data_IF_260233456526
#
_entry.id   IF_260233456526
#
_cell.length_a   1.000
_cell.length_b   1.000
_cell.length_c   1.000
_cell.angle_alpha   90.00
_cell.angle_beta   90.00
_cell.angle_gamma   90.00
#
_symmetry.space_group_name_H-M   'P 1'
#
loop_
_entity.id
_entity.type
_entity.pdbx_description
1 polymer ?
#
# COMPACT_ATOMS: atom_id res chain seq x y z
N UNK A 1 29.15 -21.97 -78.78
CA UNK A 1 29.90 -21.40 -77.95
C UNK A 1 29.76 -19.55 -77.83
N UNK A 2 29.66 -18.55 -77.20
CA UNK A 2 29.48 -17.70 -76.73
C UNK A 2 28.47 -17.04 -75.94
N UNK A 3 28.01 -16.91 -75.12
CA UNK A 3 28.56 -14.93 -74.24
C UNK A 3 26.94 -14.96 -73.68
N UNK A 4 27.10 -14.56 -72.41
CA UNK A 4 25.28 -13.88 -71.71
C UNK A 4 25.76 -12.27 -71.48
N UNK A 5 24.83 -11.74 -72.13
CA UNK A 5 24.51 -10.06 -71.85
C UNK A 5 23.42 -9.83 -70.47
N UNK A 6 23.97 -8.45 -69.95
CA UNK A 6 23.33 -8.48 -68.43
C UNK A 6 21.87 -7.95 -68.76
N UNK A 7 20.62 -8.41 -67.59
CA UNK A 7 19.70 -7.51 -67.60
C UNK A 7 20.17 -6.55 -66.43
N UNK A 8 19.42 -5.11 -67.25
CA UNK A 8 19.55 -3.97 -66.34
C UNK A 8 18.07 -3.64 -65.43
N UNK A 9 18.11 -2.98 -64.25
CA UNK A 9 16.89 -3.11 -63.06
C UNK A 9 16.10 -1.79 -63.94
N UNK A 10 15.01 -2.27 -63.87
CA UNK A 10 14.09 -0.73 -64.33
C UNK A 10 14.11 -0.57 -62.97
N UNK A 11 13.65 0.79 -62.10
CA UNK A 11 13.01 1.39 -60.96
C UNK A 11 11.53 1.20 -61.44
N UNK A 12 10.29 1.01 -60.75
CA UNK A 12 9.26 1.63 -60.88
C UNK A 12 8.78 2.71 -59.68
N UNK A 13 8.21 3.74 -59.62
CA UNK A 13 7.65 4.56 -58.60
C UNK A 13 6.35 3.99 -58.34
N UNK A 14 5.97 3.86 -57.04
CA UNK A 14 4.56 4.15 -56.46
C UNK A 14 4.22 5.45 -56.01
N UNK A 15 3.40 6.11 -55.88
CA UNK A 15 2.92 7.14 -55.30
C UNK A 15 1.75 7.00 -54.22
N UNK A 16 2.11 7.93 -52.87
CA UNK A 16 0.76 7.84 -51.76
C UNK A 16 1.25 7.37 -50.85
N UNK A 17 1.10 8.12 -49.28
CA UNK A 17 0.61 9.20 -48.81
C UNK A 17 1.39 10.11 -47.71
N UNK A 18 1.56 11.51 -47.76
CA UNK A 18 1.83 11.83 -46.72
C UNK A 18 0.73 12.01 -45.33
N UNK A 19 0.85 11.80 -44.01
CA UNK A 19 0.02 11.89 -43.44
C UNK A 19 0.98 13.28 -42.68
N UNK A 20 0.30 14.21 -42.37
CA UNK A 20 0.90 15.65 -41.37
C UNK A 20 0.45 15.10 -39.97
N UNK A 21 1.52 14.49 -39.47
CA UNK A 21 1.51 14.21 -37.77
C UNK A 21 1.17 15.62 -37.41
N UNK A 22 0.60 16.20 -37.07
CA UNK A 22 0.37 17.55 -35.92
C UNK A 22 1.03 17.66 -34.80
N UNK A 23 2.30 18.15 -34.37
CA UNK A 23 3.24 18.41 -33.19
C UNK A 23 2.53 18.83 -32.60
N UNK A 24 1.46 18.35 -31.69
CA UNK A 24 0.57 18.40 -30.49
C UNK A 24 1.71 18.95 -29.23
N UNK A 25 1.96 19.88 -29.36
CA UNK A 25 2.53 20.55 -27.91
C UNK A 25 1.83 19.88 -26.93
N UNK A 26 2.26 18.59 -26.87
CA UNK A 26 1.63 18.10 -25.11
C UNK A 26 2.58 18.94 -24.33
N UNK A 27 1.79 19.83 -23.38
CA UNK A 27 2.16 20.65 -22.18
C UNK A 27 2.06 18.99 -21.06
N UNK A 28 3.33 18.56 -20.41
CA UNK A 28 3.08 18.18 -19.60
C UNK A 28 2.65 19.17 -18.19
N UNK A 29 1.52 18.88 -17.95
CA UNK A 29 1.36 19.15 -16.80
C UNK A 29 1.99 18.34 -15.90
N UNK A 30 3.19 18.79 -15.09
CA UNK A 30 3.43 18.00 -14.07
C UNK A 30 2.13 17.53 -13.08
N UNK A 31 2.37 15.88 -12.85
CA UNK A 31 1.34 15.42 -12.35
C UNK A 31 1.58 16.07 -10.38
N UNK A 32 0.81 17.08 -10.03
CA UNK A 32 0.77 17.73 -8.67
C UNK A 32 0.45 16.59 -7.76
N UNK A 33 1.05 15.92 -7.45
CA UNK A 33 0.82 15.60 -6.00
C UNK A 33 -0.21 15.77 -5.49
N UNK A 34 -0.97 15.20 -5.44
CA UNK A 34 -2.46 16.22 -4.32
C UNK A 34 -1.33 16.55 -2.86
N UNK A 35 -1.09 17.19 -2.52
CA UNK A 35 -0.07 17.36 -1.48
C UNK A 35 -1.37 17.33 -0.79
N UNK A 36 -0.97 16.19 0.92
CA UNK A 36 -2.27 16.02 1.66
C UNK A 36 -2.98 17.74 2.41
N UNK A 37 -2.09 18.40 3.07
CA UNK A 37 -2.62 19.89 3.16
C UNK A 37 -1.53 20.68 2.64
N UNK A 38 -2.56 21.87 1.87
CA UNK A 38 -1.80 22.68 1.12
C UNK A 38 -2.41 23.90 1.59
N UNK A 39 -1.78 25.35 2.41
CA UNK A 39 -1.88 26.52 2.70
C UNK A 39 -2.44 27.19 0.99
N UNK A 40 -3.92 27.61 1.44
CA UNK A 40 -4.53 28.47 0.36
C UNK A 40 -4.29 29.58 0.85
N UNK A 41 -3.25 30.27 1.55
CA UNK A 41 -3.51 31.56 2.10
C UNK A 41 -5.19 32.34 2.82
N UNK A 42 -5.08 33.41 2.43
CA UNK A 42 -6.53 33.92 3.03
C UNK A 42 -6.25 34.26 4.46
N UNK A 43 -5.28 34.21 4.99
CA UNK A 43 -5.14 34.57 6.56
C UNK A 43 -5.74 36.44 6.65
N UNK A 44 -6.75 36.24 7.94
CA UNK A 44 -6.97 37.89 8.26
C UNK A 44 -5.89 38.27 9.14
N UNK A 45 -4.75 39.69 9.29
CA UNK A 45 -3.97 39.59 10.55
C UNK A 45 -5.15 40.30 11.61
N UNK A 46 -4.25 39.98 12.75
CA UNK A 46 -4.74 40.57 14.09
C UNK A 46 -3.73 41.50 15.13
N UNK A 47 -4.19 41.51 16.41
CA UNK A 47 -3.32 42.51 17.19
C UNK A 47 -2.08 41.70 17.63
N UNK A 48 -1.72 40.21 17.44
CA UNK A 48 -0.76 39.51 17.21
C UNK A 48 0.19 39.33 15.96
N UNK A 49 -0.57 39.72 15.42
CA UNK A 49 0.52 39.13 13.71
C UNK A 49 -0.96 38.42 12.72
N UNK A 50 -0.44 37.68 12.21
CA UNK A 50 -1.13 37.00 11.09
C UNK A 50 -0.84 35.68 11.87
N UNK A 51 -2.13 35.14 12.36
CA UNK A 51 -2.86 33.67 13.03
C UNK A 51 -2.01 32.68 11.38
N UNK A 52 -1.42 31.69 11.63
CA UNK A 52 -1.24 30.40 11.41
C UNK A 52 -1.44 29.24 11.33
N UNK A 53 -2.12 28.53 10.85
CA UNK A 53 -2.74 26.88 10.65
C UNK A 53 -2.41 26.36 9.81
N UNK A 54 -1.05 25.20 10.36
CA UNK A 54 -0.45 23.63 9.72
C UNK A 54 -1.04 22.65 10.44
N UNK A 55 -1.41 21.87 8.98
CA UNK A 55 -1.74 20.55 9.61
C UNK A 55 -0.87 19.21 9.00
N UNK A 56 -1.18 18.48 9.79
CA UNK A 56 0.15 17.19 9.52
C UNK A 56 -0.57 15.81 9.48
N UNK A 57 -0.24 14.74 9.03
CA UNK A 57 -0.65 13.87 9.50
C UNK A 57 -1.26 13.38 7.28
N UNK A 58 -1.48 11.93 7.50
CA UNK A 58 -1.84 11.37 6.35
C UNK A 58 -3.21 11.39 5.94
N UNK A 59 -4.09 11.54 6.50
CA UNK A 59 -5.77 11.83 6.44
C UNK A 59 -5.86 10.53 5.74
N UNK A 60 -5.21 9.02 5.53
CA UNK A 60 -5.65 8.13 5.26
C UNK A 60 -6.61 7.48 6.95
N UNK A 61 -7.74 6.90 5.90
CA UNK A 61 -9.08 6.06 7.16
C UNK A 61 -8.22 5.35 8.38
N UNK A 62 -8.70 6.01 9.55
CA UNK A 62 -7.62 5.72 10.85
C UNK A 62 -6.88 6.12 11.37
N UNK A 63 -6.46 6.86 10.49
CA UNK A 63 -4.88 7.03 10.48
C UNK A 63 -5.45 8.75 11.79
N UNK A 64 -3.88 8.93 12.87
CA UNK A 64 -4.01 10.23 13.43
C UNK A 64 -3.94 11.36 12.55
N UNK A 65 -4.01 12.55 12.74
CA UNK A 65 -3.71 13.93 11.88
C UNK A 65 -3.69 15.42 13.15
N UNK A 66 -2.91 16.00 13.06
CA UNK A 66 -2.82 17.15 14.01
C UNK A 66 -3.36 18.45 12.85
N UNK A 67 -3.99 19.41 13.80
CA UNK A 67 -3.80 20.67 13.34
C UNK A 67 -3.01 21.51 14.58
N UNK A 68 -2.27 22.77 14.37
CA UNK A 68 -1.71 23.55 15.01
C UNK A 68 -1.93 24.93 14.70
N UNK A 69 -2.28 25.82 15.38
CA UNK A 69 -2.52 27.06 14.94
C UNK A 69 -1.31 27.83 15.78
N UNK A 70 -0.75 29.00 15.56
CA UNK A 70 0.32 29.78 15.95
C UNK A 70 -0.37 31.46 15.69
N UNK A 71 0.22 31.79 16.32
CA UNK A 71 0.29 33.71 16.12
C UNK A 71 -0.94 34.26 16.39
N UNK A 72 -2.24 33.64 16.91
CA UNK A 72 -3.75 34.48 17.09
C UNK A 72 -3.34 34.90 18.63
N UNK A 73 -4.24 35.54 18.56
CA UNK A 73 -4.23 36.78 20.01
C UNK A 73 -4.16 35.53 21.12
N UNK A 74 -3.51 35.87 22.22
CA UNK A 74 -3.26 35.67 23.51
C UNK A 74 -4.73 34.78 24.23
N UNK A 75 -5.03 33.89 24.92
CA UNK A 75 -6.53 33.80 25.70
C UNK A 75 -7.29 34.53 25.04
N UNK A 76 -7.75 34.25 23.92
CA UNK A 76 -8.82 34.40 22.82
C UNK A 76 -9.52 33.44 22.47
N UNK A 77 -10.71 33.59 22.28
CA UNK A 77 -12.25 32.52 21.68
C UNK A 77 -11.64 32.50 20.46
N UNK A 78 -11.15 31.26 19.95
CA UNK A 78 -11.36 30.57 18.28
C UNK A 78 -12.03 29.75 18.14
N UNK A 79 -12.60 29.56 16.33
CA UNK A 79 -13.75 28.57 16.08
C UNK A 79 -12.95 28.02 14.73
N UNK A 80 -12.79 26.72 15.25
CA UNK A 80 -12.58 25.77 13.68
C UNK A 80 -13.50 25.89 12.66
N UNK A 81 -13.21 26.33 11.54
CA UNK A 81 -14.14 26.07 10.23
C UNK A 81 -13.97 24.78 9.85
N UNK A 82 -14.87 23.53 9.59
CA UNK A 82 -14.94 22.93 8.43
C UNK A 82 -15.66 22.46 7.73
N UNK A 83 -15.43 22.37 5.90
CA UNK A 83 -15.91 22.52 5.11
C UNK A 83 -15.46 21.22 4.26
N UNK A 84 -16.41 20.56 3.47
CA UNK A 84 -16.30 19.86 2.10
C UNK A 84 -16.41 20.87 1.11
N UNK A 85 -16.36 21.96 0.61
CA UNK A 85 -16.82 22.54 -0.01
C UNK A 85 -16.12 23.96 0.17
N UNK A 86 -15.51 24.83 -0.87
CA UNK A 86 -14.92 26.07 -0.94
C UNK A 86 -16.27 27.03 -0.92
N UNK A 87 -16.40 28.26 -0.15
CA UNK A 87 -17.50 29.08 -0.05
C UNK A 87 -16.60 30.67 -0.23
N UNK A 88 -15.74 31.47 -0.01
CA UNK A 88 -15.09 32.49 -0.41
C UNK A 88 -15.96 33.21 -0.10
N UNK A 89 -16.57 33.58 1.55
CA UNK A 89 -17.46 34.80 1.43
C UNK A 89 -16.86 35.73 2.48
N UNK A 90 -16.83 36.93 1.79
CA UNK A 90 -16.06 37.93 2.28
C UNK A 90 -16.80 38.59 3.84
N UNK A 91 -15.96 38.12 4.90
CA UNK A 91 -17.32 38.60 6.05
C UNK A 91 -15.82 38.71 7.24
N UNK A 92 -16.02 40.24 8.23
CA UNK A 92 -15.66 40.74 9.28
C UNK A 92 -14.36 41.24 8.75
N UNK A 93 -13.97 41.73 7.37
CA UNK A 93 -12.78 42.35 6.86
C UNK A 93 -11.76 41.20 6.23
N UNK A 94 -11.86 40.01 6.21
CA UNK A 94 -11.44 38.81 5.61
C UNK A 94 -12.37 37.87 4.97
N UNK A 95 -11.70 36.85 4.56
CA UNK A 95 -12.47 35.66 3.75
C UNK A 95 -12.11 34.41 4.04
N UNK A 96 -13.77 34.22 4.95
CA UNK A 96 -13.97 32.62 5.22
C UNK A 96 -13.80 31.90 3.87
N UNK A 97 -13.01 30.90 3.91
CA UNK A 97 -12.60 30.00 2.58
C UNK A 97 -13.74 28.80 2.80
N UNK A 98 -13.25 27.69 3.58
CA UNK A 98 -14.79 26.84 3.90
C UNK A 98 -16.26 27.21 3.95
N UNK A 99 -16.34 26.26 3.40
CA UNK A 99 -18.43 26.53 3.77
C UNK A 99 -18.72 25.84 5.15
N UNK A 100 -19.28 26.38 6.31
CA UNK A 100 -19.14 26.21 7.83
C UNK A 100 -20.06 25.01 8.35
N UNK A 101 -19.68 23.32 7.08
CA UNK A 101 -20.70 22.76 7.41
C UNK A 101 -20.44 21.78 8.99
N UNK A 102 -18.96 22.39 9.54
CA UNK A 102 -19.02 22.05 10.94
C UNK A 102 -18.21 23.44 11.03
N UNK A 103 -18.35 24.02 12.63
CA UNK A 103 -17.77 24.99 13.28
C UNK A 103 -17.58 24.35 14.71
N UNK A 104 -16.51 24.01 15.49
CA UNK A 104 -15.75 23.70 16.32
C UNK A 104 -15.37 25.04 17.42
N UNK A 105 -16.05 25.11 18.64
CA UNK A 105 -15.83 25.92 19.30
C UNK A 105 -17.08 26.63 20.47
N UNK A 106 -16.85 27.52 21.55
CA UNK A 106 -15.25 28.29 21.09
C UNK A 106 -14.42 27.22 22.04
N UNK A 107 -13.12 27.26 21.40
CA UNK A 107 -11.49 27.09 21.67
C UNK A 107 -11.04 28.57 22.97
N UNK A 108 -10.20 27.73 23.41
CA UNK A 108 -9.43 29.16 23.51
C UNK A 108 -7.91 28.93 23.89
N UNK A 109 -7.21 30.03 22.80
CA UNK A 109 -6.12 30.35 23.05
C UNK A 109 -4.71 30.49 24.15
N UNK A 110 -4.39 29.25 24.28
CA UNK A 110 -2.97 30.12 25.24
C UNK A 110 -2.45 31.27 25.39
N UNK A 111 -1.87 31.14 26.31
CA UNK A 111 -0.63 32.53 26.56
C UNK A 111 0.13 32.94 25.33
N UNK A 112 0.37 31.96 24.30
CA UNK A 112 1.61 31.98 23.69
C UNK A 112 0.56 32.52 22.39
N UNK A 113 -0.79 32.47 22.17
CA UNK A 113 -1.17 32.52 21.13
C UNK A 113 -1.62 31.43 20.08
N UNK A 114 -1.30 30.03 20.74
CA UNK A 114 -1.82 28.78 19.87
C UNK A 114 -2.48 27.99 20.31
N UNK A 115 -3.15 27.20 19.60
CA UNK A 115 -3.36 25.64 19.62
C UNK A 115 -3.40 25.30 18.76
N UNK A 116 -3.49 23.74 19.66
CA UNK A 116 -3.12 22.43 18.84
C UNK A 116 -4.48 20.85 19.21
N UNK A 117 -4.62 20.75 18.43
CA UNK A 117 -5.50 19.32 18.71
C UNK A 117 -5.06 18.01 17.39
N UNK A 118 -5.20 17.09 17.82
CA UNK A 118 -4.92 15.92 17.32
C UNK A 118 -6.18 15.21 17.36
N UNK A 119 -6.79 14.40 15.87
CA UNK A 119 -7.62 13.77 15.77
C UNK A 119 -7.18 12.63 14.55
N UNK A 120 -8.64 11.57 14.64
CA UNK A 120 -8.42 10.52 14.03
C UNK A 120 -9.54 10.15 12.62
N UNK A 121 -8.88 10.74 11.11
CA UNK A 121 -9.06 10.47 9.80
C UNK A 121 -10.02 9.53 10.04
N UNK A 122 -11.63 10.07 9.54
CA UNK A 122 -12.30 8.71 9.13
C UNK A 122 -12.28 7.43 8.32
N UNK A 123 -12.50 6.55 8.52
CA UNK A 123 -12.46 5.40 7.67
C UNK A 123 -13.83 4.88 6.82
N UNK A 124 -12.97 4.68 5.44
CA UNK A 124 -13.85 5.02 4.01
C UNK A 124 -14.40 5.99 3.66
N UNK A 125 -13.90 6.85 4.28
CA UNK A 125 -13.45 8.78 3.18
C UNK A 125 -13.33 8.20 1.99
N UNK A 126 -13.59 8.41 0.67
CA UNK A 126 -14.01 8.61 -0.90
C UNK A 126 -12.02 9.58 -0.89
N UNK A 127 -11.42 8.58 -1.58
CA UNK A 127 -9.79 8.83 -2.24
C UNK A 127 -9.87 10.33 -2.92
N UNK A 128 -9.44 11.43 -2.85
CA UNK A 128 -9.30 12.84 -3.94
C UNK A 128 -10.35 13.59 -2.89
N UNK A 129 -10.95 13.46 -2.08
CA UNK A 129 -12.04 13.90 -1.18
C UNK A 129 -11.04 15.08 -0.76
N UNK A 130 -11.75 16.67 -0.98
CA UNK A 130 -10.96 17.99 -0.76
C UNK A 130 -11.96 18.47 0.30
N UNK A 131 -11.14 18.67 1.69
CA UNK A 131 -12.01 19.35 2.74
C UNK A 131 -11.02 20.60 3.06
N UNK A 132 -11.56 21.78 3.69
CA UNK A 132 -11.37 23.02 4.04
C UNK A 132 -11.26 23.37 5.18
N UNK A 133 -10.10 23.92 5.72
CA UNK A 133 -10.07 24.20 7.51
C UNK A 133 -9.84 25.78 7.56
N UNK A 134 -10.32 26.29 8.47
CA UNK A 134 -9.82 28.01 8.70
C UNK A 134 -10.14 28.02 10.14
N UNK A 135 -9.31 28.94 11.03
CA UNK A 135 -9.49 29.22 12.02
C UNK A 135 -10.19 30.66 11.96
N UNK A 136 -10.89 31.48 12.95
CA UNK A 136 -11.57 32.66 13.39
C UNK A 136 -11.13 32.90 14.43
N UNK A 137 -10.63 33.84 14.94
CA UNK A 137 -10.10 34.18 16.31
C UNK A 137 -11.02 35.89 16.58
N UNK A 138 -11.35 35.60 17.43
CA UNK A 138 -11.96 37.36 18.27
C UNK A 138 -10.54 37.76 18.53
N UNK A 139 -10.63 39.13 18.23
CA UNK A 139 -9.22 39.87 18.28
C UNK A 139 -10.02 41.25 18.04
N UNK A 140 -10.10 42.33 18.99
CA UNK A 140 -10.55 43.72 19.00
C UNK A 140 -9.58 44.59 18.44
N UNK A 141 -8.44 43.84 18.04
CA UNK A 141 -7.20 44.74 17.59
C UNK A 141 -7.67 44.49 15.73
N UNK A 142 -8.10 43.75 15.49
CA UNK A 142 -8.22 42.92 14.08
C UNK A 142 -9.66 43.54 13.32
N UNK A 143 -9.48 43.95 11.94
CA UNK A 143 -10.91 44.58 11.13
C UNK A 143 -11.84 43.56 11.87
N UNK A 144 -12.85 44.17 12.01
CA UNK A 144 -14.29 43.54 12.34
C UNK A 144 -14.52 42.81 13.68
N UNK A 145 -13.10 43.22 14.64
CA UNK A 145 -13.32 42.68 15.90
C UNK A 145 -12.72 40.54 15.70
N UNK A 146 -12.15 40.34 14.75
CA UNK A 146 -11.77 39.06 14.44
C UNK A 146 -10.37 39.28 13.05
N UNK A 147 -9.54 38.13 13.62
CA UNK A 147 -8.54 38.06 12.98
C UNK A 147 -9.08 36.34 12.21
N UNK A 148 -8.04 35.89 11.62
CA UNK A 148 -8.65 34.41 10.71
C UNK A 148 -7.04 33.82 10.23
N UNK A 149 -6.87 32.40 10.63
CA UNK A 149 -5.62 31.91 10.19
C UNK A 149 -5.66 31.65 8.48
N UNK A 150 -4.57 30.93 8.22
CA UNK A 150 -4.79 30.93 6.61
C UNK A 150 -5.71 29.61 6.86
N UNK A 151 -6.26 29.48 5.60
CA UNK A 151 -6.95 28.73 5.28
C UNK A 151 -6.29 27.07 4.71
N UNK A 152 -7.15 25.83 5.03
CA UNK A 152 -5.58 24.89 4.79
C UNK A 152 -6.94 24.02 3.62
N UNK A 153 -6.09 23.61 2.68
CA UNK A 153 -7.08 22.89 1.60
C UNK A 153 -6.73 21.09 1.75
N UNK A 154 -7.22 20.00 2.71
CA UNK A 154 -6.76 18.54 2.74
C UNK A 154 -7.02 18.37 1.43
N UNK A 155 -6.63 16.68 1.14
CA UNK A 155 -6.79 16.02 0.71
C UNK A 155 -6.52 14.68 1.11
N UNK A 156 -7.88 13.86 1.07
CA UNK A 156 -7.70 12.63 1.32
C UNK A 156 -7.16 12.13 0.19
N UNK A 157 -5.91 11.14 0.35
CA UNK A 157 -5.18 10.14 -0.27
C UNK A 157 -6.00 8.78 -1.01
N UNK A 158 -6.06 9.10 -1.76
CA UNK A 158 -6.42 7.38 -2.63
C UNK A 158 -5.53 6.20 -1.78
N UNK A 159 -6.58 5.70 -1.29
CA UNK A 159 -6.35 4.02 -0.89
C UNK A 159 -6.22 3.81 -2.76
N UNK A 160 -5.76 2.75 -2.94
CA UNK A 160 -5.50 2.32 -4.32
C UNK A 160 -6.16 1.00 -4.32
N UNK A 161 -7.40 1.29 -4.06
CA UNK A 161 -8.11 -0.34 -4.69
C UNK A 161 -7.93 -1.33 -5.76
N UNK A 162 -7.85 -2.20 -5.65
CA UNK A 162 -7.82 -2.67 -7.51
C UNK A 162 -8.58 -4.11 -7.32
N UNK A 163 -8.40 -4.74 -8.21
CA UNK A 163 -9.48 -5.81 -8.79
C UNK A 163 -8.18 -6.92 -8.82
N UNK A 164 -8.90 -8.15 -8.90
CA UNK A 164 -8.36 -9.77 -8.39
C UNK A 164 -8.86 -10.25 -10.19
N UNK A 165 -8.30 -11.05 -10.89
CA UNK A 165 -8.63 -12.02 -11.89
C UNK A 165 -10.03 -12.56 -11.80
N UNK A 166 -10.71 -13.05 -12.74
CA UNK A 166 -12.15 -13.96 -12.11
C UNK A 166 -11.62 -15.66 -11.89
N UNK A 167 -10.53 -16.04 -12.19
CA UNK A 167 -10.01 -17.24 -11.84
C UNK A 167 -8.18 -16.97 -11.53
N UNK A 168 -7.53 -17.54 -10.87
CA UNK A 168 -6.76 -18.33 -10.69
C UNK A 168 -6.24 -19.52 -11.12
N UNK A 169 -4.79 -19.48 -11.48
CA UNK A 169 -4.47 -20.82 -12.30
C UNK A 169 -4.30 -21.86 -11.18
N UNK A 170 -5.38 -23.20 -11.47
CA UNK A 170 -5.26 -24.21 -10.22
C UNK A 170 -4.54 -25.86 -10.92
N UNK A 171 -3.50 -25.34 -12.01
CA UNK A 171 -3.07 -26.76 -12.08
C UNK A 171 -3.08 -27.56 -12.96
N UNK A 172 -4.85 -27.33 -13.63
CA UNK A 172 -5.55 -27.95 -14.22
C UNK A 172 -4.91 -28.41 -15.63
N UNK A 173 -4.48 -27.35 -16.47
CA UNK A 173 -3.98 -27.66 -17.51
C UNK A 173 -2.19 -27.03 -17.92
N UNK A 174 -1.80 -28.15 -17.35
CA UNK A 174 0.12 -27.79 -17.27
C UNK A 174 0.59 -27.69 -19.05
N UNK A 175 -0.33 -27.76 -20.04
CA UNK A 175 0.61 -28.03 -21.26
C UNK A 175 0.07 -26.62 -21.74
N UNK A 176 -0.69 -26.21 -21.10
CA UNK A 176 -1.14 -24.33 -21.64
C UNK A 176 -0.80 -23.56 -20.51
N UNK A 177 -1.35 -23.54 -19.14
CA UNK A 177 -0.94 -22.48 -18.22
C UNK A 177 0.04 -21.97 -18.12
N UNK A 178 0.43 -20.58 -17.58
CA UNK A 178 1.62 -19.84 -17.73
C UNK A 178 2.19 -20.15 -16.67
N UNK A 179 3.64 -20.56 -16.82
CA UNK A 179 4.32 -20.80 -15.46
C UNK A 179 4.20 -19.75 -14.51
N UNK A 180 3.79 -18.33 -14.43
CA UNK A 180 3.51 -17.47 -13.63
C UNK A 180 2.40 -16.48 -14.46
N UNK A 181 1.16 -16.76 -13.20
CA UNK A 181 0.32 -15.74 -14.26
C UNK A 181 0.48 -14.13 -13.50
N UNK A 182 0.26 -13.51 -13.76
CA UNK A 182 0.72 -12.54 -13.36
C UNK A 182 -0.63 -11.41 -13.87
N UNK A 183 -1.14 -10.61 -12.23
CA UNK A 183 -2.61 -9.80 -12.81
C UNK A 183 -2.08 -8.75 -12.22
N UNK A 184 -2.29 -7.32 -12.91
CA UNK A 184 -2.48 -6.08 -12.48
C UNK A 184 -3.17 -5.86 -11.60
N UNK A 185 -3.27 -5.79 -9.71
CA UNK A 185 -4.21 -5.54 -9.11
C UNK A 185 -4.42 -3.99 -9.22
N UNK A 186 -3.54 -3.08 -9.14
CA UNK A 186 -3.71 -1.87 -9.49
C UNK A 186 -2.70 -0.80 -10.29
N UNK A 187 -2.48 0.45 -11.24
CA UNK A 187 -1.55 0.58 -11.40
C UNK A 187 -0.32 0.35 -11.05
N UNK A 188 -0.38 0.58 -9.75
CA UNK A 188 1.32 0.11 -8.85
C UNK A 188 1.35 -0.47 -8.13
N UNK A 189 0.13 -2.34 -8.69
CA UNK A 189 0.66 -3.02 -7.56
C UNK A 189 0.12 -4.18 -8.46
N UNK A 190 1.26 -5.76 -8.66
CA UNK A 190 0.60 -6.69 -9.18
C UNK A 190 1.17 -8.02 -8.15
N UNK A 191 0.67 -8.92 -8.87
CA UNK A 191 0.46 -10.12 -7.81
C UNK A 191 0.50 -11.43 -8.77
N UNK A 192 1.49 -12.37 -8.34
CA UNK A 192 2.08 -12.83 -9.51
C UNK A 192 1.61 -14.32 -8.69
N UNK A 193 1.13 -15.60 -9.36
CA UNK A 193 1.07 -16.59 -8.70
C UNK A 193 1.70 -18.12 -9.59
N UNK A 194 2.47 -18.57 -9.21
CA UNK A 194 3.19 -19.54 -9.42
C UNK A 194 2.30 -20.72 -9.84
N UNK A 195 2.46 -21.57 -11.13
CA UNK A 195 2.23 -22.25 -11.73
C UNK A 195 1.75 -23.63 -10.52
N UNK A 196 0.40 -23.81 -10.12
CA UNK A 196 0.84 -25.29 -9.71
C UNK A 196 1.63 -26.43 -10.58
N UNK A 197 1.29 -25.89 -11.75
CA UNK A 197 1.95 -27.50 -12.80
C UNK A 197 3.71 -27.35 -11.97
N UNK A 198 4.20 -26.43 -12.01
CA UNK A 198 5.38 -26.32 -10.97
C UNK A 198 5.75 -26.53 -9.81
N UNK A 199 4.95 -26.35 -8.74
CA UNK A 199 4.50 -26.36 -7.88
C UNK A 199 3.52 -26.40 -7.21
N UNK A 200 3.17 -27.46 -6.17
CA UNK A 200 2.07 -27.74 -5.33
C UNK A 200 1.39 -27.03 -4.79
N UNK A 201 2.47 -26.04 -4.00
CA UNK A 201 2.13 -24.72 -3.10
C UNK A 201 1.13 -23.44 -4.34
N UNK A 202 2.01 -23.11 -5.56
CA UNK A 202 1.58 -22.49 -6.18
C UNK A 202 1.91 -21.18 -5.60
N UNK A 203 3.02 -20.72 -4.91
CA UNK A 203 3.03 -19.58 -4.08
C UNK A 203 2.60 -18.05 -4.85
N UNK A 204 1.81 -17.54 -4.19
CA UNK A 204 1.35 -16.12 -4.70
C UNK A 204 3.12 -14.99 -3.95
N UNK A 205 2.99 -14.14 -5.42
CA UNK A 205 4.36 -13.22 -4.90
C UNK A 205 3.37 -11.74 -4.76
N UNK A 206 4.07 -10.73 -4.31
CA UNK A 206 3.58 -9.10 -4.38
C UNK A 206 4.95 -8.76 -5.03
N UNK A 207 4.69 -7.28 -5.99
CA UNK A 207 5.28 -6.47 -6.56
C UNK A 207 4.64 -5.36 -6.24
N UNK A 208 5.32 -4.31 -5.47
CA UNK A 208 4.54 -3.11 -4.70
C UNK A 208 5.91 -1.99 -5.40
N UNK A 209 5.25 -1.32 -6.25
CA UNK A 209 5.72 0.20 -6.78
C UNK A 209 5.74 1.20 -6.01
N UNK A 210 6.56 1.82 -5.69
CA UNK A 210 6.47 3.12 -5.38
C UNK A 210 7.33 4.04 -6.00
N UNK A 211 7.81 5.46 -5.74
CA UNK A 211 8.63 6.25 -6.88
C UNK A 211 9.88 6.33 -7.06
N UNK A 212 10.88 5.88 -6.03
CA UNK A 212 11.82 5.16 -5.91
C UNK A 212 12.57 4.24 -5.84
N UNK A 213 11.51 3.10 -5.15
CA UNK A 213 11.78 1.54 -4.97
C UNK A 213 10.65 0.74 -5.57
N UNK A 214 10.88 -0.14 -5.72
CA UNK A 214 9.58 -1.61 -6.13
C UNK A 214 10.14 -2.73 -5.17
N UNK A 215 9.75 -3.46 -4.24
CA UNK A 215 9.63 -4.28 -3.52
C UNK A 215 9.09 -5.60 -4.36
N UNK A 216 9.42 -6.25 -4.23
CA UNK A 216 8.95 -7.83 -4.99
C UNK A 216 9.16 -8.52 -3.02
N UNK A 217 8.17 -8.91 -2.88
CA UNK A 217 7.74 -10.05 -1.75
C UNK A 217 7.79 -11.48 -2.20
N UNK A 218 8.68 -12.21 -1.93
CA UNK A 218 9.07 -13.87 -2.16
C UNK A 218 9.13 -13.87 -3.85
N UNK A 219 9.92 -15.01 -4.03
CA UNK A 219 10.47 -15.39 -5.07
C UNK A 219 9.89 -16.72 -5.57
N UNK A 220 9.10 -17.48 -5.25
CA UNK A 220 8.60 -18.40 -5.13
C UNK A 220 9.44 -19.53 -5.28
N UNK A 221 8.80 -20.58 -5.21
CA UNK A 221 9.31 -21.99 -5.04
C UNK A 221 10.91 -22.93 -6.22
N UNK A 222 11.04 -22.04 -6.94
CA UNK A 222 11.79 -22.34 -8.20
C UNK A 222 11.16 -22.91 -9.40
N UNK A 223 12.08 -23.49 -10.26
CA UNK A 223 11.18 -23.64 -11.74
C UNK A 223 10.62 -22.87 -12.34
N UNK A 224 10.45 -21.46 -12.35
CA UNK A 224 9.98 -20.46 -12.62
C UNK A 224 10.50 -19.41 -13.24
N UNK A 225 10.87 -18.54 -14.05
CA UNK A 225 11.53 -17.20 -14.75
C UNK A 225 11.27 -16.19 -14.15
N UNK A 226 10.84 -16.02 -12.53
CA UNK A 226 10.58 -14.88 -12.15
C UNK A 226 11.21 -13.97 -12.21
N UNK A 227 12.81 -13.93 -12.07
CA UNK A 227 13.41 -12.41 -12.03
C UNK A 227 12.99 -11.74 -13.51
N UNK A 228 13.05 -12.75 -15.09
CA UNK A 228 12.45 -12.03 -15.91
C UNK A 228 11.41 -11.61 -16.20
N UNK A 229 10.52 -12.22 -15.64
CA UNK A 229 8.91 -11.42 -15.28
C UNK A 229 8.48 -10.07 -14.65
N UNK A 230 9.44 -10.30 -13.66
CA UNK A 230 9.37 -8.96 -12.98
C UNK A 230 10.24 -7.96 -13.29
N UNK A 231 11.60 -8.07 -14.46
CA UNK A 231 11.95 -7.07 -14.83
C UNK A 231 11.42 -6.56 -16.00
N UNK A 232 10.39 -7.51 -16.58
CA UNK A 232 9.43 -7.24 -17.92
C UNK A 232 8.29 -6.40 -17.62
N UNK A 233 7.92 -6.32 -15.92
CA UNK A 233 6.73 -5.55 -15.25
C UNK A 233 7.30 -4.33 -15.22
N UNK A 234 8.74 -4.13 -14.39
CA UNK A 234 9.54 -2.85 -13.91
C UNK A 234 9.60 -2.23 -15.52
N UNK A 235 10.01 -2.64 -16.56
CA UNK A 235 10.04 -2.24 -17.97
C UNK A 235 9.53 -1.45 -18.26
N UNK A 236 8.30 -2.02 -18.25
CA UNK A 236 6.66 -1.73 -18.51
C UNK A 236 6.12 -0.54 -18.14
N UNK A 237 6.07 -0.59 -16.76
CA UNK A 237 6.15 0.47 -15.80
C UNK A 237 6.86 1.79 -15.72
N UNK A 238 7.87 1.68 -15.80
CA UNK A 238 8.88 2.80 -16.03
C UNK A 238 8.55 3.61 -17.68
N UNK A 239 8.39 3.11 -18.29
CA UNK A 239 8.02 3.45 -19.70
C UNK A 239 6.48 4.26 -19.16
N UNK A 240 5.37 3.59 -18.66
CA UNK A 240 4.14 4.05 -18.12
C UNK A 240 4.58 5.57 -17.70
N UNK A 241 5.72 5.85 -16.85
CA UNK A 241 5.66 6.36 -15.52
C UNK A 241 6.67 7.89 -16.40
N UNK A 242 7.25 7.68 -17.62
CA UNK A 242 8.05 8.33 -18.46
C UNK A 242 9.34 8.28 -17.12
N UNK A 243 10.08 6.88 -16.80
CA UNK A 243 11.35 6.90 -15.99
C UNK A 243 12.08 5.95 -17.21
N UNK A 244 13.19 5.77 -16.49
CA UNK A 244 14.26 4.78 -16.63
C UNK A 244 15.44 4.26 -15.93
N UNK A 245 15.10 4.18 -14.63
CA UNK A 245 15.22 3.28 -13.69
C UNK A 245 14.44 3.47 -12.45
N UNK A 246 14.40 2.00 -11.53
CA UNK A 246 13.86 1.86 -10.29
C UNK A 246 14.93 1.28 -9.57
N UNK A 247 15.08 1.04 -8.10
CA UNK A 247 15.59 0.53 -7.55
C UNK A 247 14.88 -0.90 -7.08
N UNK A 248 15.36 -2.10 -7.27
CA UNK A 248 14.32 -3.35 -6.80
C UNK A 248 14.93 -3.85 -5.54
N UNK A 249 14.00 -4.18 -4.40
CA UNK A 249 14.14 -4.60 -3.80
C UNK A 249 13.20 -6.23 -3.75
N UNK A 250 13.93 -7.13 -3.41
CA UNK A 250 13.64 -8.19 -3.55
C UNK A 250 13.54 -8.98 -1.70
N UNK A 251 12.76 -8.87 -0.93
CA UNK A 251 12.44 -9.17 0.40
C UNK A 251 11.52 -10.56 0.10
N UNK A 252 11.13 -10.98 1.57
CA UNK A 252 10.87 -12.38 1.75
C UNK A 252 9.78 -12.36 2.58
N UNK A 253 8.41 -12.52 3.19
CA UNK A 253 7.71 -13.10 4.01
C UNK A 253 8.34 -13.86 5.23
N UNK A 254 8.87 -14.92 4.63
CA UNK A 254 10.10 -15.60 5.51
C UNK A 254 11.33 -16.63 4.68
N UNK A 255 11.62 -17.32 5.39
CA UNK A 255 13.03 -17.77 4.56
C UNK A 255 12.57 -19.22 4.28
N UNK A 256 11.64 -19.91 3.98
CA UNK A 256 11.09 -20.91 3.73
C UNK A 256 11.47 -21.05 2.00
N UNK A 257 11.47 -22.29 1.85
CA UNK A 257 12.23 -23.00 0.00
C UNK A 257 10.76 -22.14 -0.92
N UNK A 258 9.85 -22.51 -1.25
CA UNK A 258 8.36 -21.66 -1.72
C UNK A 258 8.73 -20.05 -1.50
N UNK A 259 9.32 -19.47 -0.87
CA UNK A 259 9.61 -17.78 -0.90
C UNK A 259 10.96 -17.73 -1.48
N UNK A 260 11.78 -18.32 -1.28
CA UNK A 260 13.05 -17.70 -1.82
C UNK A 260 13.87 -18.48 -2.82
N UNK A 261 13.15 -19.80 -3.62
CA UNK A 261 14.35 -20.58 -4.21
C UNK A 261 14.65 -19.40 -5.69
N UNK A 262 13.31 -18.50 -6.13
CA UNK A 262 13.79 -17.37 -6.99
C UNK A 262 15.22 -16.43 -7.41
N UNK A 263 15.64 -16.50 -5.53
CA UNK A 263 16.55 -15.93 -5.54
C UNK A 263 18.46 -15.16 -6.13
N UNK A 264 18.65 -16.90 -6.84
CA UNK A 264 20.07 -17.07 -7.94
C UNK A 264 19.24 -15.91 -9.09
N UNK A 265 18.31 -15.73 -8.92
CA UNK A 265 17.78 -15.10 -10.57
C UNK A 265 18.25 -13.62 -10.26
N UNK A 266 18.24 -13.14 -9.13
CA UNK A 266 18.44 -11.52 -8.85
C UNK A 266 19.56 -11.32 -8.37
N UNK A 267 20.54 -12.22 -8.25
CA UNK A 267 22.10 -11.99 -7.30
C UNK A 267 22.95 -11.49 -8.62
N UNK A 268 23.64 -10.04 -8.18
CA UNK A 268 24.09 -10.07 -9.27
C UNK A 268 23.38 -8.89 -9.98
N UNK A 269 22.21 -8.85 -10.29
CA UNK A 269 21.32 -7.59 -11.35
C UNK A 269 21.58 -5.85 -10.98
N UNK A 270 21.99 -5.15 -11.80
CA UNK A 270 21.48 -3.94 -12.12
C UNK A 270 20.79 -3.36 -11.40
N UNK A 271 20.63 -2.49 -10.03
CA UNK A 271 20.30 -1.41 -9.00
C UNK A 271 19.10 -2.31 -8.59
N UNK A 272 19.87 -3.96 -7.86
CA UNK A 272 18.77 -4.85 -7.28
C UNK A 272 19.36 -5.61 -5.98
N UNK A 273 18.30 -5.05 -4.63
CA UNK A 273 19.10 -5.53 -3.57
C UNK A 273 18.28 -6.90 -3.22
N UNK A 274 18.58 -7.38 -2.88
CA UNK A 274 18.46 -8.86 -2.15
C UNK A 274 18.60 -9.35 -0.94
N UNK A 275 17.37 -9.62 0.16
CA UNK A 275 17.71 -9.34 1.48
C UNK A 275 17.75 -10.48 2.05
N UNK A 276 18.91 -10.56 3.09
CA UNK A 276 19.47 -11.84 3.90
C UNK A 276 17.86 -12.59 4.53
N UNK A 277 17.85 -13.76 4.30
CA UNK A 277 16.47 -14.72 5.04
C UNK A 277 17.06 -14.96 6.24
N UNK A 278 17.72 -14.51 7.04
CA UNK A 278 18.43 -14.74 8.66
C UNK A 278 16.88 -13.56 9.22
N UNK A 279 16.91 -13.78 10.76
CA UNK A 279 16.35 -13.15 11.39
C UNK A 279 17.45 -11.68 11.64
N UNK A 280 18.65 -12.02 12.08
CA UNK A 280 19.39 -10.88 11.58
C UNK A 280 19.95 -9.67 10.63
N UNK A 281 19.50 -10.43 9.39
CA UNK A 281 19.83 -9.89 8.41
C UNK A 281 18.17 -9.13 7.51
N UNK A 282 17.40 -9.84 8.25
CA UNK A 282 15.89 -8.99 7.82
C UNK A 282 16.17 -8.15 8.78
N UNK A 283 16.25 -8.04 10.09
CA UNK A 283 15.77 -7.03 11.02
C UNK A 283 17.25 -5.79 11.18
N UNK A 284 18.53 -6.48 9.99
CA UNK A 284 19.47 -5.66 9.90
C UNK A 284 19.21 -4.69 8.78
N UNK A 285 18.07 -4.88 7.93
CA UNK A 285 18.16 -4.32 6.44
C UNK A 285 16.99 -3.40 6.61
N UNK A 286 15.22 -4.13 7.61
CA UNK A 286 14.25 -2.98 8.10
C UNK A 286 14.67 -2.39 8.85
N UNK A 287 15.49 -2.56 9.66
CA UNK A 287 15.85 -1.45 10.94
C UNK A 287 14.96 -1.72 11.99
N UNK A 288 14.91 -3.33 12.26
CA UNK A 288 13.95 -4.01 13.63
C UNK A 288 14.44 -3.88 14.42
N UNK A 289 14.75 -3.15 15.46
CA UNK A 289 15.26 -3.61 17.01
C UNK A 289 14.31 -4.60 17.99
N UNK A 290 13.67 -4.41 17.89
CA UNK A 290 12.77 -5.40 18.79
C UNK A 290 11.89 -5.77 18.07
N UNK A 291 11.08 -7.15 18.82
CA UNK A 291 9.97 -7.98 18.11
C UNK A 291 8.87 -6.97 17.89
N UNK A 292 8.55 -6.06 18.82
CA UNK A 292 7.90 -5.47 18.66
C UNK A 292 7.55 -3.90 17.93
N UNK A 293 8.89 -3.50 17.73
CA UNK A 293 8.74 -2.95 16.49
C UNK A 293 7.90 -2.77 15.50
N UNK A 294 7.11 -1.54 14.86
CA UNK A 294 6.57 -1.13 13.71
C UNK A 294 7.63 -0.48 13.14
N UNK A 295 8.36 -0.56 11.82
CA UNK A 295 8.96 -0.02 11.42
C UNK A 295 8.70 0.20 9.76
N UNK A 296 8.47 1.24 9.33
CA UNK A 296 8.12 2.14 8.31
C UNK A 296 9.37 2.10 7.36
N UNK A 297 9.09 1.40 5.82
CA UNK A 297 9.98 1.64 4.67
C UNK A 297 9.07 1.93 4.00
N UNK A 298 10.02 2.90 2.82
CA UNK A 298 8.87 3.99 2.31
C UNK A 298 10.02 3.94 0.46
N UNK A 299 9.31 3.17 0.33
CA UNK A 299 9.26 3.14 -1.71
C UNK A 299 9.15 4.22 -2.45
N UNK A 300 9.51 5.65 -2.10
CA UNK A 300 9.41 6.85 -2.73
C UNK A 300 8.13 7.08 -2.72
N UNK A 301 7.15 7.52 -1.49
CA UNK A 301 5.46 7.91 -1.53
C UNK A 301 4.98 6.80 -1.45
N UNK A 302 5.28 5.29 -1.46
CA UNK A 302 4.58 4.52 -1.02
C UNK A 302 4.80 3.89 0.47
N UNK A 303 4.15 3.93 1.30
CA UNK A 303 4.76 3.57 3.07
C UNK A 303 4.54 2.15 3.08
N UNK A 304 5.43 1.21 3.28
CA UNK A 304 5.03 -0.17 4.24
C UNK A 304 5.46 0.34 5.27
N UNK A 305 4.33 -0.48 6.63
CA UNK A 305 4.58 -1.19 7.78
C UNK A 305 5.03 -2.57 7.68
N UNK A 306 6.56 -2.25 8.55
CA UNK A 306 6.90 -3.79 8.40
C UNK A 306 6.69 -4.20 9.81
N UNK A 307 6.50 -5.47 10.14
CA UNK A 307 6.66 -5.80 11.61
C UNK A 307 7.14 -7.62 11.56
N UNK A 308 8.25 -7.78 12.85
CA UNK A 308 8.63 -8.94 12.80
C UNK A 308 7.32 -9.58 13.58
N UNK A 309 7.43 -10.92 13.14
CA UNK A 309 6.04 -11.83 13.51
C UNK A 309 6.12 -13.34 13.37
N UNK A 310 7.39 -13.53 14.32
CA UNK A 310 8.14 -14.96 14.14
C UNK A 310 7.12 -16.12 15.09
N UNK A 311 7.05 -17.19 14.48
CA UNK A 311 5.94 -18.44 14.94
C UNK A 311 6.05 -19.21 13.37
N UNK A 312 5.74 -18.91 12.83
CA UNK A 312 5.83 -20.09 11.61
C UNK A 312 7.36 -20.07 11.14
N UNK A 313 8.17 -19.15 11.17
CA UNK A 313 9.43 -18.91 10.68
C UNK A 313 9.90 -17.87 11.76
N UNK A 314 11.27 -18.05 12.60
CA UNK A 314 12.06 -16.97 13.32
C UNK A 314 11.98 -15.35 12.94
N UNK A 315 12.32 -15.37 11.22
CA UNK A 315 12.47 -14.46 10.62
C UNK A 315 11.35 -13.95 10.03
N UNK A 316 10.16 -14.46 10.17
CA UNK A 316 8.85 -13.67 9.40
C UNK A 316 8.26 -12.54 9.47
N UNK A 317 8.17 -12.14 8.70
CA UNK A 317 7.44 -10.59 8.91
C UNK A 317 6.24 -10.36 8.37
N UNK A 318 5.01 -9.35 8.52
CA UNK A 318 4.04 -8.92 7.89
C UNK A 318 4.51 -7.66 6.61
N UNK A 319 4.24 -7.16 6.04
CA UNK A 319 4.02 -6.02 5.59
C UNK A 319 2.65 -5.42 5.41
N UNK A 320 2.33 -4.30 6.03
CA UNK A 320 1.04 -3.51 5.90
C UNK A 320 1.51 -2.45 4.69
N UNK A 321 0.96 -2.51 3.36
CA UNK A 321 0.95 -1.42 2.63
C UNK A 321 -0.30 -0.09 2.92
N UNK A 322 -0.12 1.00 3.39
CA UNK A 322 -0.55 2.14 3.70
C UNK A 322 -1.46 2.54 2.31
N UNK A 323 -0.89 2.07 0.90
CA UNK A 323 -1.39 2.82 -0.01
C UNK A 323 -2.57 1.80 -0.75
N UNK A 324 -2.77 0.87 -0.17
CA UNK A 324 -3.76 -0.48 -0.94
C UNK A 324 -4.51 -0.91 0.45
N UNK A 325 -4.34 -0.73 1.72
CA UNK A 325 -4.56 -1.46 3.14
C UNK A 325 -4.41 -3.12 2.58
N UNK A 326 -3.38 -3.27 1.41
CA UNK A 326 -3.17 -4.92 1.69
C UNK A 326 -2.12 -5.27 2.81
N UNK A 327 -2.71 -6.09 3.93
CA UNK A 327 -1.71 -6.54 5.09
C UNK A 327 -1.00 -7.95 4.28
N UNK A 328 -0.02 -8.14 4.33
CA UNK A 328 0.79 -9.63 3.64
C UNK A 328 1.02 -10.04 4.97
N UNK A 329 0.88 -11.27 5.21
CA UNK A 329 1.09 -12.19 5.95
C UNK A 329 1.88 -13.01 5.69
N UNK A 330 2.01 -13.96 4.89
CA UNK A 330 2.81 -14.48 4.10
C UNK A 330 2.21 -15.57 5.03
N UNK A 331 3.23 -16.77 5.62
CA UNK A 331 2.32 -17.94 5.84
C UNK A 331 2.15 -18.36 7.63
N UNK A 332 1.35 -16.65 8.05
CA UNK A 332 0.97 -16.44 9.09
C UNK A 332 0.05 -16.59 8.73
N UNK A 333 -1.78 -16.37 7.44
CA UNK A 333 -2.79 -16.21 8.27
C UNK A 333 -2.81 -16.35 6.04
N UNK A 334 -3.27 -17.27 5.73
CA UNK A 334 -3.68 -17.96 4.89
C UNK A 334 -4.91 -18.77 4.25
N UNK A 335 -5.60 -19.03 3.24
CA UNK A 335 -6.24 -19.95 3.25
C UNK A 335 -5.87 -21.38 2.49
N UNK A 336 -5.18 -21.87 3.76
CA UNK A 336 -4.40 -23.08 4.30
C UNK A 336 -4.30 -23.69 5.21
N UNK A 337 -3.28 -24.60 5.08
CA UNK A 337 -2.47 -24.85 6.71
C UNK A 337 -1.62 -24.37 7.20
N UNK A 338 -1.86 -23.87 8.18
CA UNK A 338 -0.89 -22.72 9.03
C UNK A 338 -0.10 -23.86 10.12
N UNK A 339 1.25 -24.37 9.25
CA UNK A 339 1.70 -25.32 10.24
C UNK A 339 2.57 -24.58 11.14
N UNK A 340 2.31 -25.04 12.29
CA UNK A 340 3.01 -24.74 13.85
C UNK A 340 3.98 -25.72 14.68
N UNK A 341 4.56 -25.38 15.35
CA UNK A 341 5.33 -26.23 16.27
C UNK A 341 5.00 -26.24 17.11
N UNK A 342 5.18 -27.03 18.35
CA UNK A 342 5.09 -26.63 19.85
C UNK A 342 6.38 -25.55 20.13
N UNK A 343 7.43 -25.76 19.89
CA UNK A 343 8.34 -24.55 20.39
C UNK A 343 8.47 -23.08 19.82
N UNK A 344 7.45 -22.93 19.18
CA UNK A 344 7.16 -21.87 18.03
C UNK A 344 5.97 -21.61 18.39
N UNK A 345 5.00 -21.86 19.29
CA UNK A 345 3.34 -21.91 19.86
C UNK A 345 3.69 -20.29 20.05
N UNK A 346 3.87 -19.79 21.39
CA UNK A 346 3.85 -18.59 21.45
C UNK A 346 4.21 -17.40 21.41
N UNK A 347 5.01 -17.71 20.10
CA UNK A 347 5.77 -16.69 19.48
C UNK A 347 4.89 -16.33 18.40
N UNK A 348 4.29 -17.52 17.63
CA UNK A 348 2.85 -17.17 16.63
C UNK A 348 1.81 -16.40 17.72
N UNK A 349 1.50 -16.83 18.75
CA UNK A 349 0.54 -16.14 19.67
C UNK A 349 0.43 -14.76 19.73
N UNK A 350 1.37 -14.80 20.35
CA UNK A 350 1.60 -12.79 20.42
C UNK A 350 1.96 -12.23 18.94
N UNK A 351 2.68 -13.08 18.03
CA UNK A 351 2.43 -12.20 16.89
C UNK A 351 1.53 -11.81 16.24
N UNK A 352 0.14 -12.68 16.38
CA UNK A 352 -1.04 -12.56 15.86
C UNK A 352 -1.55 -11.62 16.47
N UNK A 353 -2.15 -11.64 17.87
CA UNK A 353 -2.36 -10.85 18.93
C UNK A 353 -2.05 -9.72 18.62
N UNK A 354 -0.51 -9.53 18.27
CA UNK A 354 0.09 -7.63 18.11
C UNK A 354 -0.24 -7.65 16.65
N UNK A 355 -0.16 -7.91 15.50
CA UNK A 355 -1.06 -8.13 14.50
C UNK A 355 -2.28 -7.24 13.73
N UNK A 356 -3.27 -8.34 15.12
CA UNK A 356 -4.70 -8.22 15.26
C UNK A 356 -4.77 -6.66 16.46
N UNK A 357 -4.28 -6.26 16.92
CA UNK A 357 -4.20 -4.90 17.82
C UNK A 357 -3.53 -4.10 16.57
N UNK A 358 -2.22 -4.32 16.02
CA UNK A 358 -1.67 -2.81 15.39
C UNK A 358 -3.47 -2.63 13.62
N UNK A 359 -4.13 -3.87 13.72
CA UNK A 359 -4.96 -3.54 12.46
C UNK A 359 -6.27 -2.77 12.68
N UNK A 360 -6.48 -2.95 14.48
CA UNK A 360 -7.70 -2.54 14.92
C UNK A 360 -8.34 -1.42 14.46
N UNK A 361 -7.59 -0.64 14.65
CA UNK A 361 -8.29 1.32 14.26
C UNK A 361 -7.69 1.49 12.39
N UNK A 362 -6.64 0.76 11.80
CA UNK A 362 -6.45 0.33 10.41
C UNK A 362 -7.48 0.10 9.60
N UNK A 363 -7.56 0.53 8.25
CA UNK A 363 -8.42 -0.14 6.88
C UNK A 363 -7.58 -1.63 6.80
N UNK A 364 -7.95 -2.65 6.44
CA UNK A 364 -8.03 -3.42 5.86
C UNK A 364 -9.05 -3.98 4.70
N UNK A 365 -7.84 -3.60 3.56
CA UNK A 365 -8.89 -4.04 2.06
C UNK A 365 -8.86 -5.25 2.26
N UNK A 366 -7.93 -6.34 2.09
CA UNK A 366 -7.57 -7.74 2.00
C UNK A 366 -6.49 -8.37 2.48
N UNK A 367 -6.38 -9.37 3.59
CA UNK A 367 -5.05 -10.21 4.25
C UNK A 367 -4.79 -11.02 3.36
N UNK A 368 -3.33 -10.91 2.99
CA UNK A 368 -3.16 -11.61 1.42
C UNK A 368 -2.06 -12.53 2.09
N UNK A 369 -1.83 -14.19 2.07
CA UNK A 369 -0.63 -14.75 1.79
C UNK A 369 -0.30 -15.70 1.04
N UNK A 370 0.62 -16.48 0.85
CA UNK A 370 1.35 -16.77 0.42
C UNK A 370 0.86 -18.04 -0.64
N UNK A 371 -0.13 -18.92 0.12
CA UNK A 371 -0.50 -19.90 -0.63
C UNK A 371 -2.46 -20.50 -0.24
N UNK A 372 -2.64 -21.26 -1.17
CA UNK A 372 -4.31 -21.81 -0.87
C UNK A 372 -4.56 -22.98 -0.83
N UNK A 373 -4.77 -24.16 -0.18
CA UNK A 373 -5.22 -25.39 -0.27
C UNK A 373 -6.64 -25.67 0.67
N UNK A 374 -7.20 -24.60 1.16
CA UNK A 374 -8.97 -24.66 1.44
C UNK A 374 -9.43 -24.53 -0.41
N UNK A 375 -10.60 -25.47 -0.07
CA UNK A 375 -11.69 -25.45 -1.18
C UNK A 375 -12.38 -24.09 -0.41
N UNK A 376 -12.71 -23.50 -1.67
CA UNK A 376 -14.28 -22.76 -1.46
C UNK A 376 -14.96 -23.15 -1.26
N UNK A 377 -15.10 -24.67 -0.78
CA UNK A 377 -16.59 -25.21 0.52
C UNK A 377 -16.05 -24.96 1.91
N UNK A 378 -16.42 -24.42 3.19
CA UNK A 378 -15.88 -24.06 4.23
C UNK A 378 -16.15 -25.45 4.65
N UNK A 379 -14.84 -25.25 5.51
CA UNK A 379 -13.98 -26.57 6.43
C UNK A 379 -13.53 -27.54 5.73
N UNK A 380 -13.75 -27.33 4.17
CA UNK A 380 -12.80 -28.48 3.24
C UNK A 380 -11.24 -27.86 2.86
N UNK A 381 -10.09 -28.74 2.74
CA UNK A 381 -9.19 -28.24 2.39
C UNK A 381 -9.21 -30.05 1.03
N UNK A 382 -7.71 -28.76 0.04
CA UNK A 382 -7.33 -30.02 -0.65
C UNK A 382 -6.52 -30.94 0.71
N UNK A 383 -6.03 -32.17 0.34
CA UNK A 383 -5.14 -32.99 0.91
C UNK A 383 -3.67 -32.48 0.36
N UNK A 384 -2.61 -31.89 1.71
CA UNK A 384 -1.28 -31.36 1.04
C UNK A 384 -1.11 -31.86 0.32
N UNK A 385 -0.20 -31.07 -0.71
CA UNK A 385 0.71 -31.46 -1.52
C UNK A 385 0.18 -31.69 -3.46
N UNK A 386 -0.93 -31.17 -3.38
CA UNK A 386 -2.41 -31.78 -4.55
C UNK A 386 -1.77 -30.06 -5.30
N UNK A 387 -1.83 -30.87 -6.51
CA UNK A 387 -1.64 -30.32 -7.83
C UNK A 387 -2.41 -29.53 -8.31
N UNK A 388 -3.74 -30.56 -8.67
CA UNK A 388 -4.44 -29.63 -9.48
C UNK A 388 -5.96 -29.01 -8.54
N UNK A 389 -6.08 -27.97 -8.36
CA UNK A 389 -7.31 -28.11 -7.35
C UNK A 389 -8.54 -26.41 -7.95
N UNK A 390 -8.95 -27.62 -8.42
CA UNK A 390 -10.30 -26.90 -9.60
C UNK A 390 -11.65 -25.60 -8.99
N UNK A 391 -11.23 -26.15 -7.64
CA UNK A 391 -12.07 -25.51 -6.48
C UNK A 391 -11.54 -25.03 -5.47
N UNK A 392 -10.23 -24.73 -5.75
CA UNK A 392 -9.46 -23.65 -4.25
C UNK A 392 -10.34 -22.33 -4.10
N UNK A 393 -10.35 -21.97 -3.00
CA UNK A 393 -10.70 -20.70 -2.65
C UNK A 393 -10.14 -19.87 -3.53
N UNK A 394 -10.33 -18.18 -3.11
CA UNK A 394 -9.59 -17.15 -3.49
C UNK A 394 -9.00 -17.12 -2.33
N UNK A 395 -7.71 -16.41 -2.99
CA UNK A 395 -6.86 -16.28 -1.73
C UNK A 395 -6.58 -14.72 -0.96
N UNK A 396 -7.90 -14.02 -1.13
CA UNK A 396 -8.24 -12.79 -0.06
C UNK A 396 -8.89 -13.03 0.99
N UNK A 397 -8.32 -12.85 2.08
CA UNK A 397 -9.01 -12.86 3.70
C UNK A 397 -9.12 -11.27 3.89
N UNK A 398 -10.05 -11.97 4.78
CA UNK A 398 -10.99 -10.05 5.44
C UNK A 398 -10.04 -10.15 6.92
N UNK A 399 -9.67 -8.74 7.54
CA UNK A 399 -9.72 -8.62 8.71
C UNK A 399 -10.33 -9.19 9.70
N UNK A 400 -11.35 -10.01 9.36
CA UNK A 400 -12.34 -10.67 10.52
C UNK A 400 -11.61 -12.44 10.49
N UNK A 401 -10.84 -12.66 9.81
CA UNK A 401 -10.31 -13.81 9.81
C UNK A 401 -9.19 -13.63 10.30
N UNK A 402 -8.31 -12.87 10.53
CA UNK A 402 -7.22 -12.44 11.23
C UNK A 402 -7.90 -12.37 12.74
N UNK A 403 -8.78 -11.68 12.93
CA UNK A 403 -9.75 -11.90 14.24
C UNK A 403 -9.93 -13.65 15.07
N UNK A 404 -10.70 -13.94 13.73
CA UNK A 404 -10.95 -15.00 14.15
C UNK A 404 -9.50 -16.35 14.76
N UNK A 405 -8.59 -16.35 13.87
CA UNK A 405 -7.78 -16.88 14.04
C UNK A 405 -7.44 -16.28 15.76
N UNK A 406 -6.57 -14.96 15.80
CA UNK A 406 -6.10 -14.47 17.29
C UNK A 406 -7.38 -15.23 18.46
N UNK A 407 -8.68 -15.07 18.14
CA UNK A 407 -9.27 -16.06 19.05
C UNK A 407 -9.01 -17.23 19.38
N UNK A 408 -9.23 -18.18 18.14
CA UNK A 408 -8.95 -19.68 18.43
C UNK A 408 -7.76 -19.84 19.16
N UNK A 409 -6.72 -19.15 18.72
CA UNK A 409 -5.43 -19.19 19.22
C UNK A 409 -5.52 -19.61 20.84
N UNK A 410 -6.24 -18.38 21.58
CA UNK A 410 -5.98 -17.75 22.88
C UNK A 410 -6.87 -19.13 23.55
N UNK A 411 -8.06 -19.88 22.97
CA UNK A 411 -8.67 -21.09 23.29
C UNK A 411 -7.56 -22.40 23.58
N UNK A 412 -6.47 -22.13 22.59
CA UNK A 412 -5.89 -23.47 22.13
C UNK A 412 -4.36 -23.24 23.61
N UNK A 413 -4.46 -24.66 24.50
CA UNK A 413 -3.25 -24.08 25.31
C UNK A 413 -2.18 -24.69 24.60
N UNK A 414 -2.20 -25.23 23.36
CA UNK A 414 -0.91 -25.56 22.56
C UNK A 414 -0.91 -26.05 21.25
N UNK A 415 -0.08 -25.96 20.80
CA UNK A 415 -0.12 -26.18 18.99
C UNK A 415 -0.67 -27.56 19.22
N UNK A 416 -2.23 -27.78 18.23
CA UNK A 416 -3.05 -28.93 18.06
C UNK A 416 -3.73 -28.18 16.89
N UNK A 417 -3.92 -29.18 15.92
CA UNK A 417 -5.21 -29.06 14.52
C UNK A 417 -6.28 -28.66 15.07
N UNK A 418 -6.90 -27.59 14.40
CA UNK A 418 -8.32 -27.13 14.50
C UNK A 418 -8.65 -26.30 12.89
N UNK A 419 -9.69 -26.85 12.37
CA UNK A 419 -10.17 -26.60 11.00
C UNK A 419 -11.42 -25.52 11.41
N UNK A 420 -11.08 -24.21 10.66
CA UNK A 420 -11.71 -22.85 10.38
C UNK A 420 -12.54 -23.62 9.29
N UNK A 421 -13.25 -22.11 8.51
CA UNK A 421 -13.90 -22.10 7.22
C UNK A 421 -12.96 -21.98 6.54
N UNK A 422 -12.18 -21.04 6.76
CA UNK A 422 -11.32 -20.47 5.62
C UNK A 422 -9.60 -20.77 5.38
N UNK A 423 -9.25 -21.52 6.99
CA UNK A 423 -8.23 -21.85 7.21
C UNK A 423 -8.52 -23.62 8.24
N UNK A 424 -6.35 -23.67 7.68
CA UNK A 424 -6.22 -24.69 8.99
C UNK A 424 -5.26 -24.78 10.03
N UNK A 425 -5.57 -24.23 11.75
CA UNK A 425 -4.45 -24.43 11.86
C UNK A 425 -3.96 -25.57 12.12
N UNK A 426 -2.56 -25.71 12.31
CA UNK A 426 -1.82 -27.39 12.33
C UNK A 426 -0.66 -27.33 12.95
N UNK A 427 -1.25 -27.56 14.08
CA UNK A 427 -0.05 -27.52 15.33
C UNK A 427 0.51 -29.10 16.12
#
# INVERSE_FOLDING_TARGET
MSTPQPRRRRASLVSTSAVLATVGALVLVPSVEAQTWLDLGNALPGSAGTPQLVGQGTLIGGTHYSLELTGAAPASQAFLVFGQSQLLLPIAGGTLVPSPDLVAGPLETGAGGGLAGEFTWPVGMPAGVQDFWQVWIADAGAPGGWSASNALRSTTPTQLGGTFPDDWIYGGDCANDPLIQVHRYNQDTFILRQSMCTNFEGPFMYLLFGQDKVLLEDTGAGGIPIAATVYSLIDTWLLEQGKTSIELIVAHSHGHGDHIQGDGQFNGQPNTTVVGTSMGAVANFFGIGAVTDVVTYDLGGRVLDVMAIPGHQSAHIALYDRNTALLLTGDSLYPGFIFLSSSTWNDFRDSISRLRDFVEDKPVAWVMGTHVEMKSTPFEAYTYGTKNQPEERDPQLEKKHLQELDEALDQLPTATTEVHADFIING
#
